data_IF_726520671705
#
_entry.id   IF_726520671705
#
_cell.length_a   1.000
_cell.length_b   1.000
_cell.length_c   1.000
_cell.angle_alpha   90.00
_cell.angle_beta   90.00
_cell.angle_gamma   90.00
#
_symmetry.space_group_name_H-M   'P 1'
#
loop_
_entity.id
_entity.type
_entity.pdbx_description
1 polymer ?
#
# COMPACT_ATOMS: atom_id res chain seq x y z
N UNK A 1 -5.91 8.30 16.99
CA UNK A 1 -5.67 8.22 15.41
C UNK A 1 -4.02 7.65 14.91
N UNK A 2 -4.10 6.66 14.75
CA UNK A 2 -2.64 6.13 14.58
C UNK A 2 -2.01 6.79 13.42
N UNK A 3 -0.48 7.19 13.75
CA UNK A 3 0.35 8.27 13.18
C UNK A 3 1.04 6.94 11.91
N UNK A 4 -0.01 6.50 11.30
CA UNK A 4 0.71 5.40 10.47
C UNK A 4 1.03 5.66 8.74
N UNK A 5 0.01 6.07 8.52
CA UNK A 5 -0.45 6.72 7.24
C UNK A 5 0.29 7.96 7.38
N UNK A 6 0.82 9.08 8.02
CA UNK A 6 1.77 9.69 7.95
C UNK A 6 2.75 9.39 7.81
N UNK A 7 3.36 8.04 8.78
CA UNK A 7 4.64 7.58 8.59
C UNK A 7 4.95 6.62 7.38
N UNK A 8 3.97 6.28 6.42
CA UNK A 8 3.81 5.68 5.17
C UNK A 8 4.10 6.84 4.45
N UNK A 9 3.48 8.00 4.22
CA UNK A 9 3.90 9.24 3.70
C UNK A 9 5.11 9.69 3.46
N UNK A 10 5.68 9.88 4.94
CA UNK A 10 7.51 10.17 5.14
C UNK A 10 7.77 9.75 4.81
N UNK A 11 7.79 7.92 4.62
CA UNK A 11 9.08 6.88 4.27
C UNK A 11 9.15 7.00 3.07
N UNK A 12 7.86 7.52 1.99
CA UNK A 12 7.84 7.00 0.64
C UNK A 12 8.38 8.63 0.04
N UNK A 13 8.28 9.47 0.28
CA UNK A 13 8.78 11.31 0.25
C UNK A 13 10.49 11.63 0.43
N UNK A 14 10.83 10.64 1.57
CA UNK A 14 11.97 10.46 2.11
C UNK A 14 12.81 9.90 1.27
N UNK A 15 12.03 8.65 0.46
CA UNK A 15 13.10 7.32 -0.35
C UNK A 15 12.96 8.06 -1.31
N UNK A 16 12.35 9.04 -2.05
CA UNK A 16 12.45 9.84 -3.55
C UNK A 16 12.79 11.61 -3.51
N UNK A 17 13.56 11.80 -2.27
CA UNK A 17 13.94 13.19 -2.18
C UNK A 17 15.00 13.26 -2.68
N UNK A 18 15.16 14.10 -3.80
CA UNK A 18 16.25 14.69 -4.34
C UNK A 18 16.46 13.69 -5.89
N UNK A 19 15.68 12.90 -5.86
CA UNK A 19 15.92 12.18 -6.96
C UNK A 19 15.77 12.62 -8.23
N UNK A 20 15.93 12.43 -9.73
CA UNK A 20 15.14 12.89 -10.71
C UNK A 20 14.87 12.49 -11.92
N UNK A 21 13.64 13.03 -12.55
CA UNK A 21 13.12 11.67 -13.50
C UNK A 21 14.04 10.80 -13.85
N UNK A 22 15.70 10.84 -14.09
CA UNK A 22 16.04 10.04 -14.85
C UNK A 22 16.70 8.89 -13.62
N UNK A 23 17.26 9.30 -12.37
CA UNK A 23 17.15 8.07 -11.24
C UNK A 23 15.59 7.28 -11.10
N UNK A 24 15.18 8.29 -11.00
CA UNK A 24 13.54 7.58 -11.08
C UNK A 24 13.28 6.02 -12.21
N UNK A 25 13.91 6.56 -13.71
CA UNK A 25 13.61 5.61 -14.37
C UNK A 25 14.85 4.63 -14.53
N UNK A 26 15.89 4.92 -13.55
CA UNK A 26 17.04 4.33 -14.23
C UNK A 26 17.17 2.81 -13.63
N UNK A 27 16.75 1.78 -14.63
CA UNK A 27 16.62 0.12 -14.48
C UNK A 27 17.41 -0.52 -14.45
N UNK A 28 17.79 -1.09 -12.83
CA UNK A 28 18.47 -2.37 -12.87
C UNK A 28 17.73 -3.53 -13.39
N UNK A 29 19.16 -4.40 -13.70
CA UNK A 29 19.00 -5.21 -14.47
C UNK A 29 17.83 -6.89 -13.76
N UNK A 30 17.15 -6.92 -14.47
CA UNK A 30 15.79 -7.88 -14.05
C UNK A 30 14.53 -7.28 -13.01
N UNK A 31 14.92 -6.11 -13.05
CA UNK A 31 14.30 -5.72 -11.29
C UNK A 31 13.76 -4.24 -11.69
N UNK A 32 12.77 -3.69 -11.06
CA UNK A 32 12.08 -2.34 -11.41
C UNK A 32 12.66 -1.28 -10.71
N UNK A 33 12.61 -0.36 -11.95
CA UNK A 33 13.23 0.74 -11.45
C UNK A 33 12.20 1.43 -10.27
N UNK A 34 12.38 2.40 -9.60
CA UNK A 34 11.95 3.45 -8.91
C UNK A 34 10.79 3.79 -8.86
N UNK A 35 10.69 4.76 -10.26
CA UNK A 35 8.95 5.01 -10.90
C UNK A 35 8.79 3.35 -10.72
N UNK A 36 8.74 2.22 -11.34
CA UNK A 36 7.54 1.59 -11.19
C UNK A 36 7.66 0.34 -10.03
N UNK A 37 8.65 0.55 -8.96
CA UNK A 37 8.07 0.52 -7.29
C UNK A 37 6.99 1.86 -7.16
N UNK A 38 6.94 2.80 -7.44
CA UNK A 38 5.94 4.11 -6.89
C UNK A 38 4.48 3.75 -7.43
N UNK A 39 4.74 3.42 -8.68
CA UNK A 39 3.67 2.81 -9.36
C UNK A 39 2.71 1.48 -9.41
N UNK A 40 3.77 0.66 -8.59
CA UNK A 40 2.77 -0.66 -7.52
C UNK A 40 2.63 0.32 -6.33
N UNK A 41 3.01 0.52 -5.63
CA UNK A 41 2.27 1.03 -4.60
C UNK A 41 1.02 1.97 -4.76
N UNK A 42 0.97 2.86 -5.87
CA UNK A 42 0.28 3.61 -6.35
C UNK A 42 -1.04 3.36 -6.67
N UNK A 43 -1.25 1.69 -7.43
CA UNK A 43 -2.24 0.93 -7.48
C UNK A 43 -2.72 -0.38 -6.52
N UNK A 44 -1.71 0.12 -5.52
CA UNK A 44 -2.24 -0.86 -4.11
C UNK A 44 -3.00 0.39 -3.64
N UNK A 45 -2.43 1.60 -3.28
CA UNK A 45 -3.56 2.66 -2.77
C UNK A 45 -4.96 2.86 -3.85
N UNK A 46 -5.27 2.95 -5.05
CA UNK A 46 -6.19 3.40 -5.84
C UNK A 46 -7.10 1.57 -5.74
N UNK A 47 -6.51 0.31 -5.56
CA UNK A 47 -6.98 -0.68 -5.25
C UNK A 47 -8.17 -0.58 -3.98
N UNK A 48 -7.16 -0.25 -2.65
CA UNK A 48 -7.87 -0.30 -1.47
C UNK A 48 -8.99 0.73 -1.40
N UNK A 49 -8.23 1.84 -1.72
CA UNK A 49 -9.75 3.37 -1.70
C UNK A 49 -10.69 2.39 -2.27
N UNK A 50 -10.92 2.19 -3.34
CA UNK A 50 -12.50 1.27 -4.49
C UNK A 50 -12.90 0.45 -3.70
N UNK A 51 -11.87 -0.33 -2.83
CA UNK A 51 -12.30 -1.93 -2.43
C UNK A 51 -13.66 -1.41 -0.78
N UNK A 52 -12.41 -0.26 -0.45
CA UNK A 52 -13.26 0.41 1.04
C UNK A 52 -14.54 1.32 0.62
N UNK A 53 -14.45 1.93 -0.51
CA UNK A 53 -15.56 2.86 -0.83
C UNK A 53 -17.04 2.27 -1.14
N UNK A 54 -16.80 0.69 -2.10
CA UNK A 54 -17.73 -0.12 -1.91
C UNK A 54 -18.32 -0.45 -0.46
N UNK A 55 -17.87 -0.23 0.28
CA UNK A 55 -18.23 -0.68 1.91
C UNK A 55 -19.38 0.58 2.47
N UNK A 56 -18.58 2.25 2.29
CA UNK A 56 -19.25 2.99 2.22
C UNK A 56 -20.25 3.34 1.61
N UNK A 57 -20.49 2.57 0.27
CA UNK A 57 -21.78 2.78 -0.73
C UNK A 57 -22.61 1.99 -0.41
N UNK A 58 -22.22 0.85 0.28
CA UNK A 58 -23.33 -0.47 1.18
C UNK A 58 -23.54 -0.48 1.80
N UNK A 59 -22.97 0.82 2.62
CA UNK A 59 -23.22 1.01 4.37
C UNK A 59 -23.45 -0.02 4.91
N UNK A 60 -22.74 -1.28 4.64
CA UNK A 60 -22.01 -1.86 5.51
C UNK A 60 -20.60 -2.70 5.06
N UNK A 61 -20.03 -3.34 5.95
CA UNK A 61 -19.03 -4.05 5.40
C UNK A 61 -19.15 -5.33 5.07
N UNK A 62 -17.90 -5.57 3.78
CA UNK A 62 -17.89 -6.65 3.10
C UNK A 62 -16.80 -8.08 3.25
N UNK A 63 -16.80 -7.70 4.21
CA UNK A 63 -15.43 -8.67 4.44
C UNK A 63 -16.28 -9.95 4.50
N UNK A 64 -15.22 -10.81 3.95
CA UNK A 64 -15.70 -12.41 4.26
C UNK A 64 -15.51 -12.72 5.75
N UNK A 65 -16.53 -13.87 6.36
CA UNK A 65 -16.08 -14.25 7.67
C UNK A 65 -15.02 -15.02 8.12
N UNK A 66 -14.47 -15.70 6.66
CA UNK A 66 -13.33 -16.95 6.65
C UNK A 66 -11.61 -15.70 7.42
N UNK A 67 -11.62 -15.30 8.85
CA UNK A 67 -10.21 -14.70 8.74
C UNK A 67 -9.00 -15.95 9.10
N UNK A 68 -9.91 -17.25 9.55
CA UNK A 68 -8.70 -18.06 10.20
C UNK A 68 -7.72 -18.48 9.27
N UNK A 69 -8.36 -18.72 7.79
CA UNK A 69 -7.59 -19.12 6.67
C UNK A 69 -6.23 -18.55 6.64
N UNK A 70 -5.99 -16.79 6.95
CA UNK A 70 -5.09 -15.96 6.88
C UNK A 70 -4.54 -15.55 7.82
N UNK A 71 -4.67 -16.22 8.74
CA UNK A 71 -4.21 -15.49 10.26
C UNK A 71 -2.79 -15.33 10.13
N UNK A 72 -2.07 -16.69 10.30
CA UNK A 72 -0.24 -16.25 10.05
C UNK A 72 0.04 -15.35 8.68
N UNK A 73 -0.48 -15.16 7.82
CA UNK A 73 0.22 -14.23 6.70
C UNK A 73 0.03 -13.14 7.48
N UNK A 74 -1.46 -12.49 7.83
CA UNK A 74 -1.88 -10.84 8.38
C UNK A 74 -0.92 -10.88 9.47
N UNK A 75 -0.90 -12.08 10.30
CA UNK A 75 -0.29 -11.48 12.21
C UNK A 75 1.67 -11.30 11.42
N UNK A 76 2.19 -12.12 10.75
CA UNK A 76 3.46 -12.08 10.50
C UNK A 76 3.46 -10.15 9.19
N UNK A 77 2.79 -9.59 9.11
CA UNK A 77 2.73 -8.58 8.27
C UNK A 77 2.05 -7.14 9.27
N UNK A 78 1.00 -7.53 9.74
CA UNK A 78 0.43 -6.39 10.42
C UNK A 78 0.47 -6.29 11.97
N UNK A 79 1.15 -7.49 12.41
CA UNK A 79 2.05 -7.87 13.71
C UNK A 79 3.30 -7.60 14.11
N UNK A 80 4.21 -7.97 13.20
CA UNK A 80 5.42 -7.96 13.49
C UNK A 80 6.34 -7.24 12.06
N UNK A 81 5.25 -6.91 11.22
CA UNK A 81 6.07 -6.04 10.18
C UNK A 81 7.28 -6.70 9.63
N UNK A 82 6.64 -7.93 9.01
CA UNK A 82 7.89 -8.82 8.34
C UNK A 82 7.29 -8.83 7.06
N UNK A 83 7.70 -8.40 5.84
CA UNK A 83 7.08 -8.66 4.41
C UNK A 83 7.57 -10.00 3.61
N UNK A 84 7.26 -10.91 3.51
CA UNK A 84 7.51 -12.31 2.75
C UNK A 84 8.11 -12.17 1.11
N UNK A 85 9.25 -12.52 1.64
CA UNK A 85 9.78 -12.46 0.37
C UNK A 85 9.82 -14.14 -0.72
N UNK A 86 9.67 -13.84 -1.96
CA UNK A 86 9.66 -15.12 -3.21
C UNK A 86 8.16 -14.93 -3.86
N UNK A 87 7.10 -14.12 -2.91
CA UNK A 87 5.77 -14.14 -3.79
C UNK A 87 5.91 -12.91 -4.88
N UNK A 88 5.27 -13.57 -6.10
CA UNK A 88 5.27 -12.47 -7.43
C UNK A 88 3.85 -11.28 -6.91
N UNK A 89 4.00 -10.01 -7.28
CA UNK A 89 2.99 -9.30 -7.14
C UNK A 89 1.43 -10.13 -8.63
N UNK A 90 0.13 -9.34 -7.40
CA UNK A 90 -0.61 -9.81 -8.24
C UNK A 90 -0.94 -8.92 -9.59
N UNK A 91 -1.48 -9.34 -10.89
CA UNK A 91 -1.25 -9.00 -12.18
C UNK A 91 -2.05 -7.52 -12.40
N UNK A 92 -3.15 -7.70 -11.30
CA UNK A 92 -3.69 -5.99 -11.13
C UNK A 92 -2.73 -4.56 -10.57
N UNK A 93 -1.77 -4.94 -9.87
CA UNK A 93 -0.89 -3.87 -9.50
C UNK A 93 0.55 -4.45 -9.92
N UNK A 94 0.79 -4.49 -11.21
CA UNK A 94 2.17 -4.86 -11.70
C UNK A 94 2.24 -3.34 -12.57
N UNK A 95 3.63 -2.62 -12.45
CA UNK A 95 3.38 -1.45 -12.87
C UNK A 95 2.74 -1.19 -14.40
N UNK A 96 2.63 0.33 -14.87
CA UNK A 96 2.00 0.67 -16.26
C UNK A 96 3.07 1.10 -16.48
N UNK A 97 3.96 1.56 -16.43
CA UNK A 97 5.21 2.28 -16.97
C UNK A 97 4.71 3.53 -16.68
N UNK A 98 4.10 4.39 -15.94
CA UNK A 98 3.78 5.95 -16.05
C UNK A 98 5.28 6.44 -16.24
N UNK A 99 5.42 8.04 -16.51
CA UNK A 99 6.46 8.90 -16.55
C UNK A 99 6.55 8.62 -15.04
N UNK A 100 7.98 9.43 -14.59
CA UNK A 100 8.12 9.31 -13.73
C UNK A 100 7.73 10.90 -12.79
N UNK A 101 7.58 11.61 -13.21
CA UNK A 101 6.91 12.89 -12.95
C UNK A 101 5.39 12.48 -12.43
N UNK A 102 4.91 12.25 -13.54
CA UNK A 102 3.26 11.24 -13.45
C UNK A 102 2.94 10.57 -12.34
N UNK A 103 4.26 9.58 -11.89
CA UNK A 103 3.47 9.02 -11.20
C UNK A 103 3.99 9.27 -9.32
N UNK A 104 5.44 10.20 -9.43
CA UNK A 104 5.82 11.12 -7.89
C UNK A 104 4.53 11.48 -7.30
N UNK A 105 3.75 12.03 -8.14
CA UNK A 105 2.29 12.88 -7.92
C UNK A 105 1.26 12.06 -7.27
N UNK A 106 1.03 11.23 -8.22
CA UNK A 106 -0.14 10.54 -8.24
C UNK A 106 0.21 9.62 -6.94
N UNK A 107 1.30 9.31 -6.45
CA UNK A 107 1.27 7.82 -5.55
C UNK A 107 0.87 8.89 -4.42
N UNK A 108 1.08 10.37 -4.09
CA UNK A 108 0.95 10.99 -3.00
C UNK A 108 -0.21 11.39 -3.05
N UNK A 109 -0.99 11.85 -3.66
CA UNK A 109 -2.59 11.94 -3.95
C UNK A 109 -3.14 10.88 -3.83
N UNK A 110 -2.79 9.69 -4.15
CA UNK A 110 -3.73 8.40 -4.00
C UNK A 110 -3.57 8.04 -2.58
N UNK A 111 -2.02 8.29 -2.07
CA UNK A 111 -2.04 7.70 -0.51
C UNK A 111 -3.07 8.57 0.35
N UNK A 112 -3.04 9.72 -0.13
CA UNK A 112 -3.80 10.71 1.08
C UNK A 112 -5.04 10.79 0.71
N UNK A 113 -5.89 10.32 -0.74
CA UNK A 113 -7.29 9.70 -0.77
C UNK A 113 -7.53 8.58 -0.52
N UNK A 114 -6.73 7.37 -0.09
CA UNK A 114 -6.71 6.39 0.68
C UNK A 114 -7.52 6.37 2.30
N UNK A 115 -6.36 7.14 2.37
CA UNK A 115 -6.03 7.69 3.69
C UNK A 115 -7.13 8.38 4.21
N UNK A 116 -8.15 9.54 3.86
CA UNK A 116 -9.18 9.54 3.85
C UNK A 116 -10.69 8.63 3.48
N UNK A 117 -10.52 7.90 2.75
CA UNK A 117 -11.03 6.72 2.72
C UNK A 117 -11.56 5.48 3.98
N UNK A 118 -10.28 5.51 4.52
CA UNK A 118 -10.13 4.70 5.51
C UNK A 118 -10.51 5.16 6.66
N UNK A 119 -10.31 6.42 7.26
CA UNK A 119 -10.79 7.14 7.92
C UNK A 119 -12.06 7.54 8.54
N UNK A 120 -12.69 7.45 7.21
CA UNK A 120 -14.61 7.49 6.63
C UNK A 120 -14.69 6.14 7.16
N UNK A 121 -14.61 4.96 6.84
CA UNK A 121 -14.76 3.95 7.12
C UNK A 121 -14.48 3.31 8.45
N UNK A 122 -13.37 4.03 9.06
CA UNK A 122 -13.06 3.89 10.58
C UNK A 122 -14.31 4.63 11.41
N UNK A 123 -14.48 5.96 11.04
CA UNK A 123 -15.77 6.27 11.55
C UNK A 123 -17.00 5.85 11.24
N UNK A 124 -17.24 4.93 9.91
CA UNK A 124 -18.77 4.70 10.00
C UNK A 124 -18.77 3.16 10.56
N UNK A 125 -17.66 2.62 10.73
CA UNK A 125 -18.06 1.07 11.09
C UNK A 125 -16.87 0.35 12.17
N UNK A 126 -16.37 1.62 12.76
CA UNK A 126 -15.14 1.23 13.74
C UNK A 126 -14.38 0.60 13.34
N UNK A 127 -13.55 -0.04 14.30
CA UNK A 127 -11.77 -0.04 13.95
C UNK A 127 -11.81 -1.74 14.81
N UNK A 128 -13.10 -2.42 14.70
CA UNK A 128 -13.05 -3.50 15.95
C UNK A 128 -13.05 -4.91 14.66
N UNK A 129 -14.07 -4.12 13.62
CA UNK A 129 -14.71 -5.57 13.01
C UNK A 129 -14.24 -5.60 11.88
N UNK A 130 -13.70 -6.48 10.48
CA UNK A 130 -13.13 -6.46 9.47
C UNK A 130 -14.10 -5.56 8.80
N UNK A 131 -13.58 -4.73 7.23
CA UNK A 131 -14.40 -3.88 6.72
C UNK A 131 -14.42 -4.57 5.50
N UNK A 132 -13.37 -5.08 4.96
CA UNK A 132 -12.94 -5.69 3.49
C UNK A 132 -11.84 -6.79 3.64
N UNK A 133 -11.70 -7.32 2.37
CA UNK A 133 -10.50 -8.47 2.44
C UNK A 133 -9.64 -8.22 1.20
N UNK A 134 -8.19 -8.08 1.47
CA UNK A 134 -7.18 -7.71 1.08
C UNK A 134 -6.85 -9.53 0.10
N UNK A 135 -6.48 -9.03 -1.12
CA UNK A 135 -6.62 -10.43 -1.16
C UNK A 135 -5.31 -11.49 -1.10
N UNK A 136 -4.42 -11.35 -0.62
CA UNK A 136 -3.25 -12.14 0.21
C UNK A 136 -4.11 -12.25 1.91
N UNK A 137 -4.39 -11.39 2.35
CA UNK A 137 -4.38 -11.42 4.04
C UNK A 137 -5.52 -11.57 4.59
N UNK A 138 -6.73 -12.20 3.66
CA UNK A 138 -8.05 -12.05 4.26
C UNK A 138 -8.83 -10.66 4.46
N UNK A 139 -9.85 -11.22 5.19
CA UNK A 139 -10.55 -9.56 5.44
C UNK A 139 -9.67 -9.24 6.96
N UNK A 140 -9.62 -7.60 6.69
CA UNK A 140 -8.85 -6.55 7.58
C UNK A 140 -9.61 -5.69 7.72
N UNK A 141 -9.39 -5.00 9.38
CA UNK A 141 -9.91 -3.99 9.86
C UNK A 141 -9.17 -2.78 9.40
N UNK A 142 -9.38 -1.45 9.50
CA UNK A 142 -9.26 -0.19 9.08
C UNK A 142 -7.76 0.13 9.58
N UNK A 143 -7.26 -0.49 10.94
CA UNK A 143 -6.08 -0.40 11.79
C UNK A 143 -5.05 -1.58 10.63
N UNK A 144 -5.38 -2.67 10.71
CA UNK A 144 -4.85 -3.61 9.62
C UNK A 144 -4.64 -3.09 8.54
N UNK A 145 -5.76 -2.51 7.56
CA UNK A 145 -5.63 -1.83 5.80
C UNK A 145 -4.36 -0.80 6.37
N UNK A 146 -4.13 -0.07 7.32
CA UNK A 146 -3.19 1.22 7.47
C UNK A 146 -1.60 0.77 7.74
N UNK A 147 -1.58 -0.69 8.66
CA UNK A 147 -0.36 -1.05 9.18
C UNK A 147 0.33 -1.85 8.07
N UNK A 148 -0.70 -2.86 6.77
CA UNK A 148 -0.29 -3.25 5.88
C UNK A 148 0.37 -2.65 5.10
N UNK A 149 -0.19 -0.79 4.58
CA UNK A 149 0.29 0.02 3.78
C UNK A 149 1.08 0.49 4.22
N UNK A 150 1.99 0.66 5.56
CA UNK A 150 3.08 1.08 6.21
C UNK A 150 3.70 -0.01 6.42
N UNK A 151 3.84 -1.10 6.48
CA UNK A 151 4.86 -2.06 6.48
C UNK A 151 5.33 -2.70 4.66
N UNK A 152 4.55 -2.42 3.77
CA UNK A 152 4.22 -2.51 2.57
C UNK A 152 5.41 -1.16 1.74
N UNK A 153 4.73 -0.16 2.18
CA UNK A 153 5.77 1.00 1.60
C UNK A 153 6.87 1.25 2.35
N UNK A 154 6.83 0.73 3.40
CA UNK A 154 8.57 0.35 4.22
C UNK A 154 9.58 -0.29 3.57
N UNK A 155 8.59 -1.06 3.25
CA UNK A 155 9.80 -2.17 2.03
C UNK A 155 9.78 -1.80 1.13
N UNK A 156 9.04 -1.17 0.46
CA UNK A 156 9.31 -0.58 -1.04
C UNK A 156 10.18 0.90 -1.04
N UNK A 157 10.47 1.53 -0.12
CA UNK A 157 11.16 2.78 0.44
C UNK A 157 12.40 2.45 0.29
N UNK A 158 12.77 0.88 1.55
CA UNK A 158 14.02 1.02 1.33
C UNK A 158 15.01 0.02 0.09
N UNK A 159 13.59 -0.55 -1.01
CA UNK A 159 14.04 -1.18 -2.08
C UNK A 159 14.50 0.46 -3.40
N UNK A 160 13.68 1.36 -3.01
CA UNK A 160 14.09 2.54 -3.56
C UNK A 160 15.54 3.49 -3.20
N UNK A 161 15.43 3.50 -2.02
CA UNK A 161 16.85 4.09 -1.64
C UNK A 161 18.26 2.84 -1.63
N UNK A 162 17.98 1.62 -1.86
CA UNK A 162 19.16 1.19 -2.59
C UNK A 162 19.78 1.06 -4.15
N UNK A 163 18.17 1.52 -4.69
CA UNK A 163 18.21 1.82 -5.87
C UNK A 163 18.86 3.47 -6.50
N UNK A 164 18.96 4.25 -5.44
CA UNK A 164 19.77 5.31 -5.75
C UNK A 164 20.97 5.37 -5.44
N UNK A 165 21.58 4.24 -4.81
CA UNK A 165 22.83 4.24 -4.13
C UNK A 165 23.70 3.12 -5.47
N UNK A 166 23.42 3.11 -6.45
CA UNK A 166 23.50 2.21 -7.34
C UNK A 166 23.73 2.95 -8.78
#
# INVERSE_FOLDING_TARGET
MNNTLEQLRTAITEAIHGMTPADLARHPDGKWCAAEILDHLNLTYIGTAKNLQRCLTAGQTLASPDRRSKRWPRFFLTGLGLFPSGRKSPERVLPRNLPPSQVTVEVIQNLTHMEEIIRECEARFGNSKPVADHPVLGPLTTNEWSKFHLVHGRHHAKQILRLRQN
#
